data_IF_912567027907
#
_entry.id   IF_912567027907
#
_cell.length_a   1.000
_cell.length_b   1.000
_cell.length_c   1.000
_cell.angle_alpha   90.00
_cell.angle_beta   90.00
_cell.angle_gamma   90.00
#
_symmetry.space_group_name_H-M   'P 1'
#
loop_
_entity.id
_entity.type
_entity.pdbx_description
1 polymer ?
#
# COMPACT_ATOMS: atom_id res chain seq x y z
N UNK A 1 8.94 20.36 6.03
CA UNK A 1 9.56 22.04 5.65
C UNK A 1 10.25 22.81 6.80
N UNK A 2 9.85 22.42 8.20
CA UNK A 2 10.33 23.12 9.01
C UNK A 2 11.16 22.61 9.93
N UNK A 3 11.40 21.29 9.58
CA UNK A 3 12.07 20.15 11.05
C UNK A 3 13.49 19.94 10.35
N UNK A 4 14.21 19.67 11.19
CA UNK A 4 15.61 19.27 11.11
C UNK A 4 15.29 18.01 10.32
N UNK A 5 15.17 17.02 11.19
CA UNK A 5 14.96 15.42 10.70
C UNK A 5 14.41 14.97 8.95
N UNK A 6 15.24 14.09 8.25
CA UNK A 6 14.75 13.48 7.03
C UNK A 6 13.43 13.06 7.13
N UNK A 7 12.37 13.71 6.58
CA UNK A 7 10.65 12.94 6.24
C UNK A 7 10.64 12.63 5.18
N UNK A 8 9.33 11.61 5.16
CA UNK A 8 9.04 11.02 3.47
C UNK A 8 8.11 11.30 3.83
N UNK A 9 6.87 12.33 2.73
CA UNK A 9 5.80 12.35 2.36
C UNK A 9 5.55 11.66 0.47
N UNK A 10 4.41 10.43 1.68
CA UNK A 10 3.75 9.85 0.06
C UNK A 10 2.81 10.41 0.06
N UNK A 11 2.15 10.96 -1.07
CA UNK A 11 0.44 10.68 -1.23
C UNK A 11 0.21 9.45 -2.18
N UNK A 12 -1.08 8.70 -1.99
CA UNK A 12 -0.85 7.41 -2.89
C UNK A 12 -2.06 7.49 -3.36
N UNK A 13 -2.13 7.55 -4.90
CA UNK A 13 -3.68 7.33 -5.45
C UNK A 13 -3.38 6.92 -6.68
N UNK A 14 -3.91 6.94 -7.97
CA UNK A 14 -3.45 5.99 -8.84
C UNK A 14 -1.97 6.44 -9.55
N UNK A 15 -1.28 7.35 -9.06
CA UNK A 15 0.03 7.41 -8.96
C UNK A 15 0.48 7.60 -7.53
N UNK A 16 1.61 7.60 -7.42
CA UNK A 16 2.29 7.88 -5.90
C UNK A 16 3.33 9.08 -6.48
N UNK A 17 2.80 10.31 -5.34
CA UNK A 17 3.75 11.23 -5.72
C UNK A 17 4.19 11.09 -4.07
N UNK A 18 5.57 11.36 -4.30
CA UNK A 18 6.55 11.52 -3.27
C UNK A 18 7.39 13.15 -2.83
N UNK A 19 7.69 13.20 -1.62
CA UNK A 19 8.54 14.51 -0.97
C UNK A 19 9.17 13.89 -0.27
N UNK A 20 10.66 13.86 -0.71
CA UNK A 20 11.56 13.42 0.95
C UNK A 20 12.26 14.67 1.03
N UNK A 21 12.67 15.07 2.17
CA UNK A 21 13.80 16.05 2.77
C UNK A 21 13.72 17.10 4.08
N UNK A 22 13.67 18.10 4.20
CA UNK A 22 13.58 18.37 5.32
C UNK A 22 13.59 19.84 5.09
N UNK A 23 13.99 20.92 6.39
CA UNK A 23 14.20 22.28 6.35
C UNK A 23 14.84 22.74 5.27
N UNK A 24 15.94 22.09 4.66
CA UNK A 24 17.05 22.65 4.23
C UNK A 24 16.91 22.04 2.79
N UNK A 25 16.29 20.93 2.26
CA UNK A 25 16.46 20.58 1.08
C UNK A 25 14.68 19.85 0.69
N UNK A 26 14.50 19.63 -0.07
CA UNK A 26 13.08 19.15 -0.70
C UNK A 26 13.56 18.35 -2.16
N UNK A 27 13.28 17.16 -2.15
CA UNK A 27 13.12 16.52 -3.66
C UNK A 27 11.50 15.62 -4.09
N UNK A 28 11.12 15.97 -4.89
CA UNK A 28 9.98 15.55 -5.35
C UNK A 28 10.23 14.51 -6.29
N UNK A 29 9.11 13.17 -6.33
CA UNK A 29 8.93 12.37 -7.65
C UNK A 29 7.62 12.14 -7.78
N UNK A 30 6.98 12.26 -9.12
CA UNK A 30 5.58 11.04 -9.26
C UNK A 30 6.25 9.99 -10.08
N UNK A 31 5.40 9.06 -9.80
CA UNK A 31 5.24 7.83 -10.46
C UNK A 31 3.85 6.95 -10.53
N UNK A 32 3.98 5.97 -11.77
CA UNK A 32 3.02 5.00 -11.73
C UNK A 32 2.54 3.86 -10.29
N UNK A 33 1.91 4.23 -9.20
CA UNK A 33 2.00 3.26 -8.63
C UNK A 33 0.93 2.12 -8.77
N UNK A 34 0.31 2.49 -10.20
CA UNK A 34 -0.97 1.62 -10.43
C UNK A 34 -2.57 1.24 -10.00
N UNK A 35 -3.13 1.33 -10.55
CA UNK A 35 -4.51 1.59 -10.17
C UNK A 35 -5.23 0.35 -8.91
N UNK A 36 -4.59 -0.62 -8.88
CA UNK A 36 -4.85 -1.95 -7.77
C UNK A 36 -5.64 -1.43 -6.67
N UNK A 37 -5.33 -0.25 -6.26
CA UNK A 37 -5.61 0.52 -4.94
C UNK A 37 -7.00 1.29 -4.73
N UNK A 38 -7.12 2.12 -6.40
CA UNK A 38 -8.71 3.28 -5.74
C UNK A 38 -9.51 2.39 -6.26
N UNK A 39 -9.47 1.18 -6.41
CA UNK A 39 -10.96 0.18 -6.81
C UNK A 39 -11.08 0.58 -8.53
N UNK A 40 -11.57 -0.99 -8.94
CA UNK A 40 -11.75 -0.94 -10.45
C UNK A 40 -10.22 -2.19 -10.95
N UNK A 41 -9.85 -2.58 -9.76
CA UNK A 41 -8.21 -3.16 -10.35
C UNK A 41 -8.83 -4.86 -9.98
N UNK A 42 -9.12 -4.80 -8.83
CA UNK A 42 -9.97 -5.99 -8.36
C UNK A 42 -11.36 -5.90 -8.85
N UNK A 43 -11.84 -7.31 -9.19
CA UNK A 43 -13.70 -7.16 -9.15
C UNK A 43 -14.45 -7.03 -7.89
N UNK A 44 -13.84 -7.39 -7.24
CA UNK A 44 -14.53 -6.87 -6.01
C UNK A 44 -13.92 -5.97 -5.37
N UNK A 45 -13.19 -4.29 -5.71
CA UNK A 45 -12.36 -3.43 -5.41
C UNK A 45 -13.23 -2.47 -5.79
N UNK A 46 -13.59 -1.89 -4.21
CA UNK A 46 -14.46 -0.51 -4.13
C UNK A 46 -13.70 0.62 -3.60
N UNK A 47 -14.32 1.87 -3.92
CA UNK A 47 -14.39 3.12 -3.05
C UNK A 47 -14.38 2.68 -1.91
N UNK A 48 -14.21 3.40 -0.81
CA UNK A 48 -14.34 3.53 0.76
C UNK A 48 -15.70 3.77 0.49
N UNK A 49 -16.72 2.84 1.53
CA UNK A 49 -18.21 3.08 1.90
C UNK A 49 -18.89 2.13 2.39
N UNK A 50 -20.05 2.50 2.74
CA UNK A 50 -21.11 1.84 3.05
C UNK A 50 -21.06 0.52 3.05
N UNK A 51 -20.68 -1.05 4.18
CA UNK A 51 -20.70 -2.02 3.59
C UNK A 51 -19.42 -2.66 2.74
N UNK A 52 -18.32 -1.52 2.88
CA UNK A 52 -17.36 -2.06 1.95
C UNK A 52 -15.85 -2.62 3.15
N UNK A 53 -15.31 -3.59 2.77
CA UNK A 53 -14.20 -4.30 3.66
C UNK A 53 -13.05 -3.36 4.10
N UNK A 54 -12.41 -3.04 5.41
CA UNK A 54 -11.48 -2.12 5.65
C UNK A 54 -10.65 -2.72 6.23
N UNK A 55 -10.86 -3.81 6.79
CA UNK A 55 -9.78 -4.46 7.79
C UNK A 55 -10.32 -5.47 7.45
N UNK A 56 -8.76 -6.78 7.11
CA UNK A 56 -9.19 -8.22 7.09
C UNK A 56 -8.31 -8.92 8.32
N UNK A 57 -8.03 -9.78 8.99
CA UNK A 57 -7.24 -10.13 9.67
C UNK A 57 -7.57 -12.31 9.97
N UNK A 58 -6.72 -12.73 9.70
CA UNK A 58 -6.93 -14.00 9.93
C UNK A 58 -6.18 -14.61 11.27
N UNK A 59 -7.18 -15.65 11.68
CA UNK A 59 -6.34 -16.56 12.79
C UNK A 59 -5.32 -17.43 12.57
N UNK A 60 -4.71 -17.10 13.04
CA UNK A 60 -3.04 -18.32 12.54
C UNK A 60 -3.25 -19.38 12.25
N UNK A 61 -3.92 -19.85 14.03
CA UNK A 61 -4.37 -21.42 13.89
C UNK A 61 -5.34 -21.66 13.44
N UNK A 62 -6.54 -21.17 13.08
CA UNK A 62 -7.61 -21.72 12.65
C UNK A 62 -7.66 -21.68 10.98
N UNK A 63 -6.63 -20.55 10.76
CA UNK A 63 -7.14 -19.95 9.58
C UNK A 63 -8.18 -19.22 9.00
N UNK A 64 -9.07 -18.68 10.01
CA UNK A 64 -10.36 -18.03 10.39
C UNK A 64 -10.03 -16.88 9.81
N UNK A 65 -10.84 -16.15 8.69
CA UNK A 65 -10.90 -14.79 8.03
C UNK A 65 -11.94 -13.96 8.83
N UNK A 66 -11.28 -13.04 9.93
CA UNK A 66 -12.69 -11.96 10.10
C UNK A 66 -12.00 -10.51 9.27
N UNK A 67 -13.43 -9.94 9.07
CA UNK A 67 -13.46 -8.59 8.26
C UNK A 67 -14.33 -7.77 9.18
N UNK A 68 -14.18 -6.56 8.95
CA UNK A 68 -14.50 -4.94 9.15
C UNK A 68 -15.22 -4.71 8.26
N UNK A 69 -16.39 -4.01 8.24
CA UNK A 69 -16.84 -3.05 6.96
C UNK A 69 -17.34 -2.12 7.57
N UNK A 70 -17.43 -0.42 6.89
CA UNK A 70 -17.43 0.51 7.06
C UNK A 70 -19.29 0.44 7.52
N UNK A 71 -19.59 1.18 8.50
CA UNK A 71 -20.97 1.40 9.28
C UNK A 71 -21.11 0.23 9.62
N UNK A 72 -20.47 -0.91 9.65
CA UNK A 72 -20.98 -2.64 10.23
C UNK A 72 -22.19 -2.79 9.32
N UNK A 73 -22.32 -2.36 7.94
CA UNK A 73 -23.53 -3.07 6.92
C UNK A 73 -22.64 -4.35 6.11
N UNK A 74 -23.60 -5.16 6.03
CA UNK A 74 -23.57 -6.12 4.98
C UNK A 74 -22.14 -6.35 4.07
N UNK A 75 -21.28 -7.27 4.10
CA UNK A 75 -19.80 -7.02 3.09
C UNK A 75 -20.13 -7.00 1.35
N UNK A 76 -19.97 -5.77 0.99
CA UNK A 76 -20.46 -5.36 -0.20
C UNK A 76 -19.27 -5.32 -1.84
N UNK A 77 -18.35 -5.40 -0.65
CA UNK A 77 -16.73 -5.56 -1.46
C UNK A 77 -15.71 -5.07 -0.70
N UNK A 78 -14.51 -4.58 -1.29
CA UNK A 78 -12.90 -4.39 -0.57
C UNK A 78 -12.53 -3.26 -0.91
N UNK A 79 -12.18 -2.53 -0.12
CA UNK A 79 -11.47 -1.05 -0.66
C UNK A 79 -9.64 -1.48 -0.48
N UNK A 80 -8.59 -0.69 -0.72
CA UNK A 80 -7.55 -0.94 -0.87
C UNK A 80 -6.87 -1.14 0.61
N UNK A 81 -6.88 -0.79 1.54
CA UNK A 81 -6.55 -0.80 3.24
C UNK A 81 -6.66 -2.68 3.17
N UNK A 82 -8.53 -3.15 2.94
CA UNK A 82 -8.61 -3.97 2.85
C UNK A 82 -8.03 -5.19 2.61
N UNK A 83 -7.66 -4.65 1.02
CA UNK A 83 -7.27 -5.57 -0.32
C UNK A 83 -5.97 -6.46 0.45
N UNK A 84 -5.17 -4.56 0.79
CA UNK A 84 -3.43 -5.16 1.47
C UNK A 84 -3.49 -5.81 2.46
N UNK A 85 -4.46 -5.89 3.87
CA UNK A 85 -4.49 -6.70 4.52
C UNK A 85 -4.86 -8.05 4.28
N UNK A 86 -5.77 -8.54 3.04
CA UNK A 86 -6.41 -9.76 2.68
C UNK A 86 -4.72 -10.38 2.43
N UNK A 87 -4.19 -9.99 1.66
CA UNK A 87 -2.69 -10.11 0.39
C UNK A 87 -1.94 -10.56 1.62
N UNK A 88 -1.50 -9.60 2.36
CA UNK A 88 -1.11 -10.02 3.99
C UNK A 88 -0.91 -11.47 4.50
N UNK A 89 -2.49 -10.87 4.94
CA UNK A 89 -3.22 -12.29 5.80
C UNK A 89 -2.48 -13.71 4.86
N UNK A 90 -2.70 -13.85 3.74
CA UNK A 90 -2.76 -14.98 3.00
C UNK A 90 -1.38 -15.69 2.67
N UNK A 91 -0.25 -14.32 2.39
CA UNK A 91 0.98 -14.51 2.19
C UNK A 91 1.52 -15.29 4.00
N UNK A 92 1.16 -14.50 5.09
CA UNK A 92 1.59 -15.08 6.49
C UNK A 92 0.75 -16.54 6.75
N UNK A 93 0.15 -17.07 6.39
CA UNK A 93 -0.71 -17.93 6.49
C UNK A 93 -0.42 -19.62 5.22
N UNK A 94 0.74 -18.25 4.15
CA UNK A 94 1.25 -19.43 3.30
C UNK A 94 0.29 -20.17 2.32
N UNK A 95 -0.66 -19.61 2.03
CA UNK A 95 -2.10 -19.77 1.05
C UNK A 95 -1.21 -19.09 -0.26
N UNK A 96 -0.69 -18.26 -0.03
CA UNK A 96 -0.02 -17.67 -1.34
C UNK A 96 1.60 -17.53 -1.36
N UNK A 97 2.26 -17.94 -2.39
CA UNK A 97 4.00 -18.14 -2.01
C UNK A 97 4.36 -16.66 -2.60
N UNK A 98 6.14 -16.75 -2.41
CA UNK A 98 6.68 -15.57 -2.85
C UNK A 98 6.64 -14.70 -4.04
N UNK A 99 5.75 -15.08 -5.11
CA UNK A 99 4.93 -14.70 -6.02
C UNK A 99 3.61 -14.61 -6.37
N UNK A 100 3.17 -14.53 -5.30
CA UNK A 100 1.57 -14.39 -4.85
C UNK A 100 0.68 -15.47 -6.00
N UNK A 101 1.53 -16.51 -5.95
CA UNK A 101 1.07 -17.72 -6.53
C UNK A 101 -0.25 -18.65 -5.34
N UNK A 102 -1.53 -18.60 -5.46
CA UNK A 102 -2.27 -19.62 -4.44
C UNK A 102 -1.65 -21.10 -3.83
N UNK A 103 -1.10 -21.40 -3.31
CA UNK A 103 -0.92 -22.98 -3.28
C UNK A 103 -2.09 -23.28 -2.29
N UNK A 104 -2.61 -24.33 -2.94
CA UNK A 104 -3.87 -25.03 -3.19
C UNK A 104 -4.21 -25.73 -2.00
N UNK A 105 -3.26 -26.22 -1.62
CA UNK A 105 -3.41 -27.02 -0.37
C UNK A 105 -3.48 -26.28 0.76
N UNK A 106 -3.03 -25.18 1.07
CA UNK A 106 -3.11 -24.09 1.99
C UNK A 106 -4.56 -23.54 2.23
N UNK A 107 -5.32 -23.43 0.91
CA UNK A 107 -6.63 -23.00 0.40
C UNK A 107 -8.15 -23.47 0.63
N UNK A 108 -7.64 -24.66 0.84
CA UNK A 108 -8.76 -26.07 0.70
C UNK A 108 -10.19 -25.24 0.57
N UNK A 109 -11.17 -25.22 1.04
CA UNK A 109 -12.80 -24.53 0.51
C UNK A 109 -12.80 -23.62 0.06
N UNK A 110 -11.48 -22.47 -0.08
CA UNK A 110 -11.93 -20.82 -0.03
C UNK A 110 -11.33 -20.95 -1.43
N UNK A 111 -10.51 -21.51 -2.37
CA UNK A 111 -9.88 -21.52 -3.37
C UNK A 111 -10.97 -22.24 -4.41
N UNK A 112 -11.40 -21.29 -5.33
CA UNK A 112 -12.32 -22.19 -6.28
C UNK A 112 -11.61 -22.00 -7.94
N UNK A 113 -12.30 -22.52 -8.89
CA UNK A 113 -11.47 -22.22 -10.36
C UNK A 113 -12.64 -21.42 -11.32
N UNK A 114 -12.37 -20.57 -11.80
CA UNK A 114 -13.61 -20.00 -12.27
C UNK A 114 -12.67 -19.53 -13.73
N UNK A 115 -13.64 -19.91 -14.92
CA UNK A 115 -12.85 -19.85 -16.14
C UNK A 115 -11.48 -20.27 -16.64
N UNK A 116 -10.51 -21.17 -15.31
CA UNK A 116 -9.42 -21.95 -15.61
C UNK A 116 -8.55 -20.98 -14.40
N UNK A 117 -8.84 -19.92 -13.95
CA UNK A 117 -8.33 -18.94 -12.70
C UNK A 117 -8.74 -19.17 -11.72
N UNK A 118 -7.68 -19.22 -10.87
CA UNK A 118 -8.02 -19.28 -9.29
C UNK A 118 -8.43 -17.97 -8.66
N UNK A 119 -9.44 -17.87 -7.61
CA UNK A 119 -10.08 -17.51 -7.41
C UNK A 119 -10.38 -17.69 -5.18
N UNK A 120 -9.45 -16.62 -4.68
CA UNK A 120 -10.08 -17.04 -3.23
C UNK A 120 -11.39 -16.19 -3.09
N UNK A 121 -12.21 -16.88 -1.67
CA UNK A 121 -13.06 -16.57 -1.63
C UNK A 121 -12.77 -15.98 -0.06
N UNK A 122 -12.66 -14.57 0.17
CA UNK A 122 -13.04 -13.90 1.12
C UNK A 122 -14.39 -14.14 1.83
N UNK A 123 -15.48 -13.80 1.50
CA UNK A 123 -17.04 -13.77 1.62
C UNK A 123 -17.71 -14.84 0.56
N UNK A 124 -18.72 -15.58 1.90
CA UNK A 124 -19.34 -16.58 1.02
C UNK A 124 -20.47 -16.02 0.18
N UNK A 125 -21.06 -16.02 -0.63
CA UNK A 125 -22.66 -15.54 -0.92
C UNK A 125 -23.37 -15.35 -0.11
N UNK A 126 -23.94 -16.18 0.56
CA UNK A 126 -24.93 -16.39 2.04
C UNK A 126 -24.67 -15.60 3.04
N UNK A 127 -23.13 -14.86 3.05
CA UNK A 127 -23.08 -13.85 4.17
C UNK A 127 -22.44 -12.32 3.32
N UNK A 128 -22.91 -12.53 2.31
CA UNK A 128 -22.48 -11.43 1.52
C UNK A 128 -23.96 -10.44 0.82
N UNK A 129 -23.59 -8.49 1.25
CA UNK A 129 -24.32 -7.91 0.81
C UNK A 129 -24.96 -7.64 -0.81
N UNK A 130 -24.68 -8.22 -1.60
CA UNK A 130 -24.43 -8.41 -2.84
C UNK A 130 -25.53 -9.70 -3.28
N UNK A 131 -25.44 -10.99 -2.21
CA UNK A 131 -25.63 -12.49 -2.84
C UNK A 131 -24.61 -13.03 -3.58
N UNK A 132 -23.67 -12.28 -3.75
CA UNK A 132 -22.33 -12.86 -4.71
C UNK A 132 -21.44 -13.23 -3.38
N UNK A 133 -20.55 -13.97 -4.14
CA UNK A 133 -19.15 -14.45 -3.09
C UNK A 133 -18.42 -13.32 -3.34
N UNK A 134 -17.84 -12.59 -2.49
CA UNK A 134 -17.12 -11.64 -2.48
C UNK A 134 -15.24 -12.62 -2.86
N UNK A 135 -14.54 -12.60 -3.72
CA UNK A 135 -13.70 -12.77 -4.34
C UNK A 135 -12.54 -12.52 -5.00
N UNK A 136 -11.18 -12.61 -4.22
CA UNK A 136 -10.27 -12.70 -5.19
C UNK A 136 -9.35 -13.30 -5.88
N UNK A 137 -9.18 -12.85 -7.15
CA UNK A 137 -8.86 -13.58 -8.44
C UNK A 137 -7.08 -13.19 -8.11
N UNK A 138 -6.71 -14.22 -9.05
CA UNK A 138 -5.06 -14.63 -9.37
C UNK A 138 -4.49 -13.41 -10.41
N UNK A 139 -5.21 -12.97 -11.03
CA UNK A 139 -4.77 -11.20 -11.98
C UNK A 139 -5.40 -10.11 -10.92
N UNK A 140 -6.12 -10.19 -9.81
CA UNK A 140 -6.29 -8.99 -8.93
C UNK A 140 -4.78 -9.05 -7.80
N UNK A 141 -4.08 -10.40 -7.79
CA UNK A 141 -3.16 -10.30 -6.78
C UNK A 141 -2.02 -9.93 -7.69
N UNK A 142 -1.84 -10.60 -8.94
CA UNK A 142 -0.37 -9.96 -9.98
C UNK A 142 -0.98 -8.25 -10.04
N UNK A 143 -2.04 -7.62 -10.41
CA UNK A 143 -2.01 -5.95 -10.36
C UNK A 143 -1.44 -5.86 -8.87
N UNK A 144 -2.22 -6.20 -8.06
CA UNK A 144 -1.34 -5.60 -6.33
C UNK A 144 0.04 -5.72 -6.53
N UNK A 145 0.52 -6.72 -6.40
CA UNK A 145 1.91 -7.07 -7.04
C UNK A 145 2.62 -5.77 -7.95
N UNK A 146 2.38 -5.97 -8.85
CA UNK A 146 3.10 -4.76 -9.53
C UNK A 146 2.54 -3.44 -9.08
N UNK A 147 1.73 -2.80 -8.10
CA UNK A 147 1.66 -1.75 -7.68
C UNK A 147 2.21 -2.03 -6.48
N UNK A 148 2.35 -2.74 -5.43
CA UNK A 148 3.35 -2.43 -4.42
C UNK A 148 4.41 -2.44 -4.92
N UNK A 149 5.16 -3.33 -5.96
CA UNK A 149 6.37 -3.42 -6.42
C UNK A 149 7.20 -1.49 -7.19
N UNK A 150 5.91 -1.27 -7.72
CA UNK A 150 6.63 0.08 -8.38
C UNK A 150 6.30 1.04 -7.67
N UNK A 151 5.95 1.23 -6.40
CA UNK A 151 5.40 1.73 -4.60
C UNK A 151 6.92 1.87 -4.26
N UNK A 152 7.35 0.44 -3.80
CA UNK A 152 8.39 0.98 -3.57
C UNK A 152 9.84 0.76 -4.05
N UNK A 153 9.98 0.54 -5.27
CA UNK A 153 10.91 1.40 -6.16
C UNK A 153 11.03 2.45 -5.91
N UNK A 154 10.04 3.35 -6.00
CA UNK A 154 9.72 4.57 -6.05
C UNK A 154 10.60 5.42 -4.98
N UNK A 155 10.33 4.26 -3.97
CA UNK A 155 11.01 4.99 -2.75
C UNK A 155 12.60 4.65 -2.66
N UNK A 156 12.56 3.48 -2.81
CA UNK A 156 14.35 3.37 -3.31
C UNK A 156 14.53 3.66 -4.21
N UNK A 157 14.06 4.18 -5.17
CA UNK A 157 15.01 4.92 -6.01
C UNK A 157 15.11 6.71 -5.89
N UNK A 158 14.30 7.10 -5.34
CA UNK A 158 14.41 8.65 -4.60
C UNK A 158 15.58 8.09 -3.42
N UNK A 159 15.55 7.48 -2.28
CA UNK A 159 16.38 7.43 -1.38
C UNK A 159 18.21 7.52 -1.73
N UNK A 160 18.03 6.34 -2.92
CA UNK A 160 19.19 6.49 -3.29
C UNK A 160 19.85 7.57 -4.03
N UNK A 161 19.25 8.05 -4.88
CA UNK A 161 19.46 9.05 -5.39
C UNK A 161 20.22 10.48 -4.97
N UNK A 162 20.01 10.44 -3.82
CA UNK A 162 20.25 11.52 -2.81
C UNK A 162 21.16 10.72 -1.31
N UNK A 163 21.57 9.31 -1.76
CA UNK A 163 22.35 8.73 -0.71
C UNK A 163 22.22 8.64 0.39
N UNK A 164 20.56 8.54 0.79
CA UNK A 164 20.10 8.73 2.28
C UNK A 164 19.97 6.99 2.82
N UNK A 165 19.92 6.80 3.29
CA UNK A 165 19.62 5.27 3.68
C UNK A 165 17.76 5.26 4.20
N UNK A 166 17.11 4.29 3.80
CA UNK A 166 16.22 4.33 4.11
C UNK A 166 15.56 4.17 5.64
N UNK A 167 17.03 4.01 6.72
CA UNK A 167 16.86 3.73 7.94
C UNK A 167 16.89 5.11 8.80
N UNK A 168 17.12 6.11 7.61
CA UNK A 168 17.38 7.41 8.21
C UNK A 168 16.27 8.46 8.12
N UNK A 169 15.15 7.80 7.72
CA UNK A 169 13.57 8.41 7.52
C UNK A 169 13.44 8.44 9.45
N UNK A 170 13.18 9.60 9.93
CA UNK A 170 12.57 9.64 11.23
C UNK A 170 11.27 9.93 10.98
N UNK A 171 10.08 10.07 9.55
CA UNK A 171 9.24 9.91 9.90
C UNK A 171 8.55 10.02 8.29
N UNK A 172 7.78 9.26 8.19
CA UNK A 172 7.17 8.42 7.00
C UNK A 172 5.76 8.75 7.42
N UNK A 173 5.23 10.30 6.33
CA UNK A 173 3.66 10.97 6.46
C UNK A 173 3.07 10.10 5.24
N UNK A 174 2.09 9.61 5.10
CA UNK A 174 0.95 8.70 4.30
C UNK A 174 -0.04 9.23 4.11
N UNK A 175 -0.38 10.05 2.87
CA UNK A 175 -1.42 11.17 2.72
C UNK A 175 -2.57 10.07 1.36
N UNK A 176 -3.76 10.60 1.07
CA UNK A 176 -4.42 10.17 0.54
C UNK A 176 -5.56 9.72 1.19
N UNK A 177 -6.77 9.18 0.00
CA UNK A 177 -7.59 8.60 0.84
C UNK A 177 -7.27 7.12 1.09
N UNK A 178 -6.15 6.34 0.89
CA UNK A 178 -5.22 5.63 0.98
C UNK A 178 -4.68 5.40 2.05
N UNK A 179 -4.02 6.37 2.55
CA UNK A 179 -2.86 6.61 3.57
C UNK A 179 -4.05 6.87 4.78
N UNK A 180 -4.87 6.92 5.02
CA UNK A 180 -5.89 7.01 6.47
C UNK A 180 -5.99 6.50 6.78
N UNK A 181 -6.36 4.82 6.12
CA UNK A 181 -7.04 3.40 6.51
C UNK A 181 -5.88 2.09 6.19
N UNK A 182 -4.48 2.48 5.96
CA UNK A 182 -3.66 1.32 5.70
C UNK A 182 -2.81 1.52 7.05
N UNK A 183 -3.00 -0.11 7.72
CA UNK A 183 -2.01 -0.81 8.44
C UNK A 183 -0.41 -1.05 7.62
N UNK A 184 -0.01 0.01 8.27
CA UNK A 184 1.45 -0.13 7.67
C UNK A 184 2.36 -1.46 8.12
N UNK A 185 1.77 -2.34 8.68
CA UNK A 185 1.98 -3.87 9.14
C UNK A 185 1.99 -4.46 8.01
N UNK A 186 0.73 -4.80 7.68
CA UNK A 186 0.56 -5.35 6.28
C UNK A 186 0.78 -4.82 4.95
N UNK A 187 1.43 -3.26 4.99
CA UNK A 187 2.10 -2.65 4.07
C UNK A 187 3.54 -2.94 4.30
N UNK A 188 4.06 -3.41 4.72
CA UNK A 188 5.83 -4.03 4.87
C UNK A 188 5.41 -5.51 5.00
N UNK A 189 4.13 -6.43 5.19
CA UNK A 189 4.42 -7.78 4.96
C UNK A 189 4.37 -8.06 3.25
N UNK A 190 3.96 -6.98 2.51
CA UNK A 190 3.72 -7.06 1.45
C UNK A 190 5.04 -6.63 0.23
N UNK A 191 5.42 -6.04 1.12
CA UNK A 191 6.84 -5.62 1.13
C UNK A 191 6.90 -3.94 0.17
N UNK A 192 5.37 -3.23 0.21
CA UNK A 192 4.46 -2.24 -0.52
C UNK A 192 5.36 -0.74 -0.48
N UNK A 193 6.28 -0.91 1.09
CA UNK A 193 6.77 0.24 2.21
C UNK A 193 7.82 -0.34 2.80
N UNK A 194 9.00 0.48 2.96
CA UNK A 194 10.12 -0.09 3.71
C UNK A 194 9.97 -0.65 5.07
N UNK A 195 10.73 -1.51 5.37
CA UNK A 195 10.20 -2.19 7.16
C UNK A 195 11.19 -1.05 8.07
N UNK A 196 10.41 -0.13 8.48
CA UNK A 196 10.79 1.10 9.64
C UNK A 196 9.96 0.28 10.81
N UNK A 197 10.13 0.50 11.91
CA UNK A 197 9.51 1.03 12.97
C UNK A 197 8.39 1.80 12.86
N UNK A 198 6.83 0.76 12.99
CA UNK A 198 5.58 1.12 12.95
C UNK A 198 5.39 2.71 13.14
N UNK A 199 5.95 3.32 14.51
CA UNK A 199 5.67 4.58 14.95
C UNK A 199 6.48 5.92 14.06
N UNK A 200 7.20 4.91 13.07
CA UNK A 200 8.04 6.20 11.82
C UNK A 200 6.74 6.72 10.87
N UNK A 201 5.55 5.34 10.89
CA UNK A 201 4.24 5.75 10.27
C UNK A 201 3.18 6.89 10.41
N UNK A 202 3.05 8.43 10.06
CA UNK A 202 2.11 9.15 10.49
C UNK A 202 1.15 8.68 9.37
N UNK A 203 -0.21 8.24 9.41
CA UNK A 203 -0.78 8.84 8.53
C UNK A 203 -1.76 10.09 8.57
N UNK A 204 -1.68 10.50 7.21
CA UNK A 204 -2.69 11.96 6.75
C UNK A 204 -3.55 12.06 6.54
N UNK A 205 -4.40 12.75 6.62
CA UNK A 205 -5.74 12.73 5.64
C UNK A 205 -5.98 13.11 3.88
N UNK A 206 -6.89 13.58 3.70
CA UNK A 206 -6.55 14.58 2.32
C UNK A 206 -5.92 15.45 2.60
N UNK A 207 -4.45 15.84 2.29
CA UNK A 207 -3.77 16.89 2.46
C UNK A 207 -3.51 17.62 1.47
N UNK A 208 -4.23 17.51 0.39
CA UNK A 208 -4.46 18.49 -0.71
C UNK A 208 -5.54 19.80 -0.47
N UNK A 209 -6.96 18.93 0.37
CA UNK A 209 -7.92 19.38 0.80
C UNK A 209 -7.39 20.17 1.58
N UNK A 210 -6.78 19.65 2.68
CA UNK A 210 -6.37 20.30 3.60
C UNK A 210 -5.71 21.94 3.34
N UNK A 211 -4.56 21.51 2.70
CA UNK A 211 -3.39 22.76 2.63
C UNK A 211 -4.55 23.39 1.30
N UNK A 212 -5.35 23.28 0.56
CA UNK A 212 -6.01 24.29 -0.19
C UNK A 212 -7.03 24.86 0.81
N UNK A 213 -7.78 24.68 2.02
CA UNK A 213 -8.32 25.18 3.07
C UNK A 213 -7.61 26.37 3.56
N UNK A 214 -6.37 25.99 4.00
CA UNK A 214 -5.45 26.76 4.65
C UNK A 214 -4.65 27.80 4.14
N UNK A 215 -4.77 27.68 2.90
CA UNK A 215 -4.35 28.52 1.47
C UNK A 215 -5.61 29.56 1.45
N UNK A 216 -6.53 28.85 0.93
CA UNK A 216 -8.01 30.43 1.65
C UNK A 216 -8.27 30.88 1.95
N UNK A 217 -7.62 29.87 3.45
CA UNK A 217 -8.22 30.97 4.99
C UNK A 217 -6.64 31.59 5.49
N UNK A 218 -5.39 31.71 4.28
CA UNK A 218 -4.41 32.40 5.29
C UNK A 218 -3.55 33.29 4.39
N UNK A 219 -3.49 33.70 3.74
CA UNK A 219 -2.31 35.23 2.97
C UNK A 219 -0.85 34.72 3.22
N UNK A 220 -0.51 34.04 4.46
CA UNK A 220 0.79 33.83 5.09
C UNK A 220 0.75 32.22 4.21
N UNK A 221 -0.14 31.18 4.61
CA UNK A 221 -0.33 30.35 3.60
C UNK A 221 0.18 30.08 2.30
N UNK A 222 -0.41 30.91 1.83
CA UNK A 222 -0.65 30.80 0.39
C UNK A 222 1.18 31.53 -0.30
N UNK A 223 1.49 32.63 0.50
CA UNK A 223 3.25 32.77 0.50
C UNK A 223 4.02 31.68 0.43
N UNK A 224 3.73 30.85 1.77
CA UNK A 224 4.51 30.00 2.20
C UNK A 224 4.60 28.74 1.12
N UNK A 225 2.98 28.14 0.64
CA UNK A 225 3.20 26.95 -0.89
C UNK A 225 3.95 27.81 -1.86
N UNK A 226 4.02 28.96 -2.13
CA UNK A 226 5.14 29.54 -3.33
C UNK A 226 6.64 28.92 -2.65
N UNK A 227 7.15 29.67 -1.36
CA UNK A 227 8.72 28.99 -0.99
C UNK A 227 8.69 27.63 -1.14
N UNK A 228 8.12 26.57 -1.05
CA UNK A 228 7.66 25.35 -0.72
C UNK A 228 7.94 24.89 -2.23
N UNK A 229 6.98 25.17 -3.10
CA UNK A 229 7.07 24.96 -4.65
C UNK A 229 8.96 25.07 -4.86
N UNK A 230 9.22 26.65 -4.82
CA UNK A 230 10.47 27.18 -5.18
C UNK A 230 11.57 26.63 -4.93
N UNK A 231 11.61 25.49 -3.79
CA UNK A 231 12.42 24.42 -2.87
C UNK A 231 12.62 22.89 -3.65
N UNK A 232 11.30 22.76 -4.09
CA UNK A 232 11.12 21.08 -4.20
C UNK A 232 11.77 20.89 -5.55
N UNK A 233 12.64 20.50 -5.90
CA UNK A 233 13.72 19.53 -7.14
C UNK A 233 12.98 18.52 -7.06
N UNK A 234 12.13 18.40 -8.60
CA UNK A 234 11.78 17.21 -9.21
C UNK A 234 12.68 16.21 -9.91
N UNK A 235 11.97 15.22 -9.59
CA UNK A 235 13.10 14.19 -9.89
C UNK A 235 12.59 13.38 -10.89
N UNK A 236 12.84 13.31 -12.18
CA UNK A 236 11.97 12.20 -13.23
C UNK A 236 12.58 10.51 -13.39
N UNK A 237 12.03 9.57 -12.75
CA UNK A 237 11.83 8.37 -12.66
C UNK A 237 12.28 7.45 -13.81
N UNK A 238 11.45 7.59 -14.89
CA UNK A 238 11.42 7.53 -16.34
C UNK A 238 12.71 7.06 -16.67
N UNK A 239 14.22 8.22 -16.49
CA UNK A 239 14.69 7.74 -17.03
C UNK A 239 15.65 7.20 -16.15
N UNK A 240 15.73 6.21 -15.16
CA UNK A 240 16.46 5.97 -14.30
C UNK A 240 16.64 4.17 -14.94
N UNK A 241 17.77 4.01 -15.52
CA UNK A 241 18.14 2.74 -15.76
C UNK A 241 18.10 0.96 -14.54
N UNK A 242 18.06 2.07 -13.31
CA UNK A 242 18.06 0.87 -12.55
C UNK A 242 16.78 0.61 -11.86
N UNK A 243 15.82 1.51 -11.93
CA UNK A 243 13.87 1.11 -12.21
C UNK A 243 13.48 0.02 -11.92
N UNK A 244 13.94 -0.34 -13.48
CA UNK A 244 13.55 -1.84 -13.95
C UNK A 244 14.08 -2.78 -13.31
N UNK A 245 15.49 -2.66 -12.77
CA UNK A 245 15.83 -4.35 -12.10
C UNK A 245 15.42 -4.02 -10.51
N UNK A 246 15.00 -2.49 -9.79
CA UNK A 246 14.99 -2.55 -8.58
C UNK A 246 12.99 -3.07 -8.73
N UNK A 247 12.49 -2.31 -9.67
CA UNK A 247 11.13 -3.00 -9.89
C UNK A 247 10.88 -4.81 -10.27
N UNK A 248 11.51 -5.41 -11.04
CA UNK A 248 12.01 -6.77 -11.24
C UNK A 248 12.45 -7.52 -9.61
N UNK A 249 12.80 -7.09 -9.28
CA UNK A 249 13.45 -7.42 -7.57
C UNK A 249 12.11 -7.49 -6.28
N UNK A 250 11.45 -6.19 -6.76
CA UNK A 250 10.19 -5.76 -6.08
C UNK A 250 8.76 -6.66 -6.20
N UNK A 251 8.90 -7.23 -7.52
CA UNK A 251 7.85 -8.27 -7.92
C UNK A 251 7.72 -9.13 -6.77
N UNK A 252 8.16 -9.68 -5.90
CA UNK A 252 8.02 -10.99 -4.97
C UNK A 252 7.86 -10.46 -3.66
N UNK A 253 7.23 -10.69 -2.48
CA UNK A 253 6.38 -10.83 -1.10
C UNK A 253 7.74 -10.82 -0.21
N UNK A 254 7.91 -10.24 0.70
CA UNK A 254 7.92 -8.87 0.67
C UNK A 254 9.38 -7.83 -0.32
N UNK A 255 10.34 -9.18 -0.88
CA UNK A 255 10.90 -8.79 -1.61
C UNK A 255 12.30 -10.03 -2.00
N UNK A 256 12.48 -9.81 -3.23
CA UNK A 256 13.55 -11.11 -3.38
C UNK A 256 14.67 -10.80 -2.43
N UNK A 257 15.34 -9.61 -1.87
CA UNK A 257 15.84 -9.41 -0.83
C UNK A 257 15.00 -9.64 0.51
N UNK A 258 15.64 -10.64 1.18
CA UNK A 258 14.69 -10.80 2.53
C UNK A 258 15.41 -10.26 3.45
N UNK A 259 16.49 -9.67 3.16
CA UNK A 259 16.86 -8.60 4.38
C UNK A 259 16.93 -7.69 4.27
N UNK A 260 15.92 -6.70 3.91
CA UNK A 260 15.02 -5.59 3.57
C UNK A 260 14.06 -5.56 4.96
N UNK A 261 13.31 -7.00 5.22
CA UNK A 261 12.12 -7.18 5.64
C UNK A 261 12.37 -7.96 6.40
N UNK A 262 13.03 -7.66 7.64
CA UNK A 262 13.43 -8.41 8.81
C UNK A 262 12.16 -8.75 9.53
N UNK A 263 11.35 -7.44 10.20
CA UNK A 263 10.12 -8.12 10.60
C UNK A 263 9.15 -8.94 10.62
N UNK A 264 9.22 -8.88 8.82
CA UNK A 264 8.13 -9.95 8.09
C UNK A 264 8.05 -11.47 8.69
N UNK A 265 9.24 -12.23 8.88
CA UNK A 265 10.07 -13.43 9.50
C UNK A 265 9.40 -14.02 10.83
N UNK A 266 9.09 -12.40 11.90
CA UNK A 266 8.90 -12.43 13.14
C UNK A 266 7.28 -12.60 13.27
N UNK A 267 6.34 -12.22 12.08
CA UNK A 267 5.36 -11.90 11.78
C UNK A 267 4.99 -13.19 11.27
N UNK A 268 5.98 -14.35 10.55
CA UNK A 268 5.42 -15.31 10.36
C UNK A 268 5.82 -16.72 11.10
N UNK A 269 6.52 -16.18 12.42
CA UNK A 269 7.32 -17.42 13.26
C UNK A 269 5.95 -17.32 14.86
N UNK A 270 4.84 -16.39 14.47
CA UNK A 270 3.21 -15.88 15.68
C UNK A 270 2.48 -17.04 14.75
#
# INVERSE_FOLDING_TARGET
>A
THQDEISILVDVGTNAEVVLGNREWLMGCAGAAGPALEGGVARMGMMAGPGVVDKVIADPETGEFRIRTIENKPPVGICGSGLIDLVAQLFLLGMIDLRGKYVKSKCGKRLKQVDGVNHFVLVFSKDSGTGNALTLSQPDIDALIRSKAAMYTILTTVTRMINVSVLDISRFYIAGTFGFTIDPKSAITIGMIPDLALETFKPLGNTSLTGASLALLSGKAREEIYKIRDRVTYVELNVNQEFMNLFSAAKFIPHTDRSLFPSVRAWSSA
#
